data_IF_407202609905
#
_entry.id   IF_407202609905
#
_cell.length_a   1.000
_cell.length_b   1.000
_cell.length_c   1.000
_cell.angle_alpha   90.00
_cell.angle_beta   90.00
_cell.angle_gamma   90.00
#
_symmetry.space_group_name_H-M   'P 1'
#
loop_
_entity.id
_entity.type
_entity.pdbx_description
1 polymer ?
#
# COMPACT_ATOMS: atom_id res chain seq x y z
N UNK A 1 -11.89 22.69 40.50
CA UNK A 1 -11.95 21.96 39.26
C UNK A 1 -10.56 21.77 38.83
N UNK A 2 -9.79 20.53 39.30
CA UNK A 2 -8.68 20.26 38.58
C UNK A 2 -8.53 19.46 37.34
N UNK A 3 -8.93 19.51 36.25
CA UNK A 3 -8.86 18.52 35.35
C UNK A 3 -7.31 18.82 35.05
N UNK A 4 -6.47 17.69 35.22
CA UNK A 4 -4.90 17.89 34.02
C UNK A 4 -5.39 18.92 32.53
N UNK A 5 -4.39 19.46 32.18
CA UNK A 5 -4.43 20.06 30.80
C UNK A 5 -4.32 18.77 30.01
N UNK A 6 -5.04 18.97 28.77
CA UNK A 6 -4.95 17.97 27.82
C UNK A 6 -3.46 18.11 28.11
N UNK A 7 -2.53 16.69 28.04
CA UNK A 7 -1.29 16.43 27.51
C UNK A 7 -1.18 16.70 26.08
N UNK A 8 -0.08 17.83 25.90
CA UNK A 8 0.60 17.55 24.36
C UNK A 8 0.78 16.88 24.15
N UNK A 9 0.19 15.11 23.95
CA UNK A 9 0.38 14.39 23.03
C UNK A 9 0.53 15.36 21.27
N UNK A 10 1.57 15.42 21.26
CA UNK A 10 1.93 15.41 19.73
C UNK A 10 1.17 14.51 18.87
N UNK A 11 -0.15 14.91 18.40
CA UNK A 11 -1.58 14.29 17.88
C UNK A 11 -0.99 14.18 16.46
N UNK A 12 0.55 13.51 16.16
CA UNK A 12 0.93 13.64 14.83
C UNK A 12 -0.24 13.15 13.99
N UNK A 13 -1.38 12.55 14.45
CA UNK A 13 -2.46 11.97 13.79
C UNK A 13 -3.13 13.01 12.95
N UNK A 14 -3.33 14.25 13.30
CA UNK A 14 -4.00 15.02 12.58
C UNK A 14 -2.94 15.86 11.39
N UNK A 15 -2.06 15.23 11.56
CA UNK A 15 -0.73 15.61 10.73
C UNK A 15 -0.59 14.62 10.04
N UNK A 16 -0.97 13.46 10.03
CA UNK A 16 -1.00 12.18 9.30
C UNK A 16 -2.08 12.19 7.99
N UNK A 17 -3.09 12.38 9.04
CA UNK A 17 -4.06 12.31 8.26
C UNK A 17 -4.25 13.32 7.29
N UNK A 18 -3.78 15.17 7.12
CA UNK A 18 -3.44 16.00 6.55
C UNK A 18 -2.93 15.65 5.67
N UNK A 19 -1.47 14.71 6.00
CA UNK A 19 -0.54 14.23 4.58
C UNK A 19 -1.19 13.13 3.47
N UNK A 20 -1.96 12.67 4.46
CA UNK A 20 -2.75 11.44 3.41
C UNK A 20 -3.56 11.87 2.45
N UNK A 21 -4.78 12.90 3.13
CA UNK A 21 -5.59 13.61 2.42
C UNK A 21 -5.11 14.50 1.19
N UNK A 22 -3.93 14.96 1.38
CA UNK A 22 -3.07 16.01 0.70
C UNK A 22 -2.90 14.95 -0.87
N UNK A 23 -1.90 13.76 -0.05
CA UNK A 23 -1.18 13.32 -1.11
C UNK A 23 -2.47 12.56 -2.14
N UNK A 24 -3.02 11.41 -1.07
CA UNK A 24 -4.50 11.43 -2.25
C UNK A 24 -5.29 12.45 -3.24
N UNK A 25 -5.17 13.38 -3.09
CA UNK A 25 -5.85 14.23 -3.78
C UNK A 25 -5.14 14.73 -4.87
N UNK A 26 -3.62 15.09 -4.65
CA UNK A 26 -2.74 15.17 -5.85
C UNK A 26 -2.60 14.21 -6.65
N UNK A 27 -3.17 13.09 -5.97
CA UNK A 27 -3.19 12.04 -6.81
C UNK A 27 -4.85 11.36 -7.98
N UNK A 28 -5.35 12.73 -7.65
CA UNK A 28 -6.68 12.80 -8.26
C UNK A 28 -7.42 12.24 -7.75
N UNK A 29 -7.94 11.23 -6.47
CA UNK A 29 -8.39 10.69 -6.24
C UNK A 29 -9.49 11.62 -5.21
N UNK A 30 -10.43 11.61 -5.29
CA UNK A 30 -11.75 12.62 -4.24
C UNK A 30 -12.38 11.97 -3.15
N UNK A 31 -12.25 12.78 -1.92
CA UNK A 31 -12.50 12.66 -0.47
C UNK A 31 -13.98 12.27 -0.49
N UNK A 32 -14.86 11.52 -0.01
CA UNK A 32 -16.09 11.28 0.17
C UNK A 32 -16.12 11.37 1.72
N UNK A 33 -17.65 11.00 2.29
CA UNK A 33 -17.95 11.09 3.69
C UNK A 33 -19.07 10.43 3.69
N UNK A 34 -19.63 9.38 4.22
CA UNK A 34 -20.33 8.41 4.35
C UNK A 34 -20.60 8.17 5.41
N UNK A 35 -22.08 7.89 5.39
CA UNK A 35 -22.45 7.41 7.18
C UNK A 35 -22.08 6.63 7.98
N UNK A 36 -22.10 6.45 8.55
CA UNK A 36 -21.28 5.76 10.03
C UNK A 36 -22.52 4.68 10.43
N UNK A 37 -23.86 4.48 10.10
CA UNK A 37 -24.83 4.00 10.22
C UNK A 37 -25.36 3.26 8.95
N UNK A 38 -25.47 1.95 8.68
CA UNK A 38 -25.43 1.41 7.36
C UNK A 38 -27.07 0.24 7.92
N UNK A 39 -27.52 -0.20 6.72
CA UNK A 39 -28.80 -1.20 6.66
C UNK A 39 -28.27 -2.28 7.11
N UNK A 40 -27.33 -2.69 6.93
CA UNK A 40 -26.93 -4.23 7.21
C UNK A 40 -25.57 -3.76 7.13
N UNK A 41 -24.84 -4.97 8.33
CA UNK A 41 -23.44 -5.20 9.03
C UNK A 41 -23.84 -6.29 9.80
N UNK A 42 -22.40 -6.82 10.23
CA UNK A 42 -22.63 -7.51 11.71
C UNK A 42 -22.00 -7.34 12.60
N UNK A 43 -21.72 -5.86 12.40
CA UNK A 43 -21.55 -4.99 13.62
C UNK A 43 -22.72 -4.76 14.74
N UNK A 44 -22.61 -3.47 15.48
CA UNK A 44 -23.27 -3.06 16.68
C UNK A 44 -24.66 -2.87 15.83
N UNK A 45 -25.91 -3.39 16.15
CA UNK A 45 -26.94 -2.88 15.98
C UNK A 45 -27.79 -2.04 16.97
N UNK A 46 -28.55 -0.68 16.46
CA UNK A 46 -28.67 0.52 17.37
C UNK A 46 -30.18 -0.11 17.82
N UNK A 47 -30.36 0.18 19.18
CA UNK A 47 -31.63 -0.38 19.66
C UNK A 47 -32.73 0.42 18.84
N UNK A 48 -32.62 1.58 19.02
CA UNK A 48 -33.86 2.80 18.74
C UNK A 48 -33.32 3.59 17.17
N UNK A 49 -33.20 2.45 16.35
CA UNK A 49 -32.89 3.30 14.68
C UNK A 49 -33.71 4.35 14.19
N UNK A 50 -33.21 5.32 13.55
CA UNK A 50 -34.08 6.93 13.04
C UNK A 50 -34.85 6.08 11.52
N UNK A 51 -34.17 4.95 11.05
CA UNK A 51 -34.75 4.17 9.85
C UNK A 51 -34.14 3.25 9.75
N UNK A 52 -34.60 1.93 9.11
CA UNK A 52 -34.13 0.79 8.50
C UNK A 52 -33.12 1.03 7.65
N UNK A 53 -32.65 2.27 7.11
CA UNK A 53 -31.56 2.26 6.58
C UNK A 53 -30.09 2.35 7.16
N UNK A 54 -30.57 3.23 8.78
CA UNK A 54 -29.31 3.55 9.88
C UNK A 54 -29.37 2.18 10.82
N UNK A 55 -29.17 1.38 10.83
CA UNK A 55 -29.84 -0.09 11.67
C UNK A 55 -28.13 -0.47 12.49
N UNK A 56 -26.83 -0.68 11.70
CA UNK A 56 -26.22 -0.70 12.29
C UNK A 56 -24.97 0.28 12.32
N UNK A 57 -24.37 0.12 13.71
CA UNK A 57 -23.09 0.89 12.81
C UNK A 57 -21.96 -0.06 11.88
N UNK A 58 -21.18 0.61 10.75
CA UNK A 58 -20.51 0.02 9.76
C UNK A 58 -19.09 -0.83 10.78
N UNK A 59 -18.75 -2.03 10.41
CA UNK A 59 -17.52 -2.57 10.66
C UNK A 59 -16.39 -2.29 9.47
N UNK A 60 -16.93 -1.79 8.47
CA UNK A 60 -16.12 -1.53 7.37
C UNK A 60 -16.45 -0.36 6.43
N UNK A 61 -15.76 0.08 5.61
CA UNK A 61 -16.39 1.13 4.32
C UNK A 61 -16.53 0.65 3.52
N UNK A 62 -16.07 -0.35 3.00
CA UNK A 62 -16.11 -1.19 1.97
C UNK A 62 -17.70 -1.17 1.52
N UNK A 63 -18.67 -1.32 2.33
CA UNK A 63 -19.96 -1.65 1.77
C UNK A 63 -20.49 -0.05 1.35
N UNK A 64 -20.22 0.47 2.08
CA UNK A 64 -20.53 2.62 1.27
C UNK A 64 -19.78 2.75 0.26
N UNK A 65 -18.72 2.27 0.03
CA UNK A 65 -17.95 2.80 -0.99
C UNK A 65 -18.73 2.15 -2.53
N UNK A 66 -18.82 0.94 -2.36
CA UNK A 66 -19.19 0.13 -3.62
C UNK A 66 -20.69 0.12 -3.83
N UNK A 67 -21.81 0.99 -2.75
CA UNK A 67 -22.80 1.85 -2.98
C UNK A 67 -22.78 2.80 -3.75
N UNK A 68 -21.28 3.48 -3.29
CA UNK A 68 -21.21 5.18 -4.31
C UNK A 68 -20.70 4.53 -5.85
N UNK A 69 -20.16 3.66 -5.73
CA UNK A 69 -19.68 3.14 -7.01
C UNK A 69 -20.74 2.86 -8.00
N UNK A 70 -21.57 2.25 -7.36
CA UNK A 70 -22.59 1.51 -8.33
C UNK A 70 -23.71 2.37 -8.82
N UNK A 71 -24.42 3.74 -7.64
CA UNK A 71 -24.76 4.83 -8.01
C UNK A 71 -24.40 5.69 -8.90
N UNK A 72 -22.75 5.58 -9.16
CA UNK A 72 -22.06 6.42 -9.88
C UNK A 72 -21.59 5.77 -11.14
N UNK A 73 -21.48 4.64 -11.77
CA UNK A 73 -21.40 3.90 -12.72
C UNK A 73 -21.52 4.31 -13.88
N UNK A 74 -20.77 4.64 -14.92
CA UNK A 74 -21.32 4.77 -16.49
C UNK A 74 -21.72 6.06 -16.55
N UNK A 75 -21.74 7.08 -15.38
CA UNK A 75 -21.66 8.58 -14.81
C UNK A 75 -20.21 9.73 -15.57
N UNK A 76 -18.94 8.62 -14.39
CA UNK A 76 -17.69 9.21 -15.16
C UNK A 76 -16.90 7.84 -16.00
N UNK A 77 -15.77 8.56 -16.53
CA UNK A 77 -14.46 7.56 -17.29
C UNK A 77 -14.27 6.23 -16.09
N UNK A 78 -13.70 6.90 -15.01
CA UNK A 78 -13.02 7.01 -14.09
C UNK A 78 -13.58 7.10 -12.07
N UNK A 79 -13.38 6.38 -11.44
CA UNK A 79 -14.09 6.55 -9.79
C UNK A 79 -12.73 6.61 -9.43
N UNK A 80 -12.04 7.48 -8.76
CA UNK A 80 -10.93 7.31 -7.87
C UNK A 80 -11.59 8.11 -6.14
N UNK A 81 -11.89 7.50 -5.31
CA UNK A 81 -12.10 7.55 -4.44
C UNK A 81 -11.66 7.32 -2.66
N UNK A 82 -11.59 8.30 -2.05
CA UNK A 82 -11.12 7.65 -0.80
C UNK A 82 -12.04 8.48 0.89
N UNK A 83 -12.04 7.58 1.48
CA UNK A 83 -12.33 7.91 2.62
C UNK A 83 -11.41 7.84 4.22
N UNK A 84 -11.32 8.86 5.15
CA UNK A 84 -10.87 7.99 6.44
C UNK A 84 -12.01 8.26 7.25
N UNK A 85 -12.36 7.46 7.77
CA UNK A 85 -13.46 7.52 8.97
C UNK A 85 -13.13 6.47 9.86
N UNK A 86 -13.56 6.25 11.14
CA UNK A 86 -13.93 4.91 12.06
C UNK A 86 -15.06 4.09 11.64
N UNK A 87 -14.53 3.00 12.23
CA UNK A 87 -15.12 1.71 11.96
C UNK A 87 -15.83 1.17 13.09
N UNK A 88 -16.36 0.31 13.76
CA UNK A 88 -16.97 0.13 15.14
C UNK A 88 -17.13 -1.59 15.43
N UNK A 89 -15.65 -2.17 15.81
CA UNK A 89 -15.90 -3.40 15.85
C UNK A 89 -16.20 -3.68 17.57
N UNK A 90 -17.31 -4.93 17.45
CA UNK A 90 -18.24 -4.97 18.38
C UNK A 90 -17.25 -6.04 19.50
N UNK A 91 -17.31 -5.17 20.88
CA UNK A 91 -16.62 -5.74 21.55
C UNK A 91 -17.67 -6.29 22.91
N UNK A 92 -17.79 -7.54 23.19
CA UNK A 92 -19.16 -8.50 24.58
C UNK A 92 -18.62 -7.50 26.18
N UNK A 93 -19.86 -7.00 26.00
CA UNK A 93 -20.24 -6.32 28.04
C UNK A 93 -19.45 -4.93 27.59
N UNK A 94 -18.79 -4.15 26.74
CA UNK A 94 -18.08 -3.09 26.20
C UNK A 94 -18.71 -2.41 25.23
N UNK A 95 -18.32 -1.30 25.41
CA UNK A 95 -18.47 -0.35 24.09
C UNK A 95 -17.62 -0.91 22.92
N UNK A 96 -17.96 -0.91 21.72
CA UNK A 96 -17.09 -1.04 20.47
C UNK A 96 -16.00 0.01 20.62
N UNK A 97 -14.44 -1.31 19.71
CA UNK A 97 -13.42 -0.42 19.50
C UNK A 97 -13.52 0.33 18.34
N UNK A 98 -13.41 1.56 18.34
CA UNK A 98 -13.14 2.79 17.31
C UNK A 98 -12.32 2.32 16.61
N UNK A 99 -11.64 1.55 15.35
CA UNK A 99 -10.37 1.91 14.18
C UNK A 99 -10.90 3.61 13.15
N UNK A 100 -9.68 3.81 13.70
CA UNK A 100 -9.96 4.64 12.17
C UNK A 100 -8.87 3.94 10.87
N UNK A 101 -9.74 4.37 9.97
CA UNK A 101 -10.14 3.45 8.72
C UNK A 101 -9.40 4.68 7.57
N UNK A 102 -8.58 4.06 6.56
CA UNK A 102 -8.42 4.66 5.19
C UNK A 102 -9.15 3.75 4.19
N UNK A 103 -9.87 3.92 3.87
CA UNK A 103 -10.33 3.07 2.18
C UNK A 103 -10.09 4.10 0.55
N UNK A 104 -9.22 2.71 -0.30
CA UNK A 104 -9.34 3.19 -1.34
C UNK A 104 -10.07 2.39 -2.35
N UNK A 105 -10.81 3.57 -2.98
CA UNK A 105 -11.58 2.57 -4.07
C UNK A 105 -11.23 3.28 -5.59
N UNK A 106 -10.95 2.48 -6.71
CA UNK A 106 -10.85 2.89 -8.09
C UNK A 106 -11.82 1.72 -8.66
N UNK A 107 -12.42 2.36 -9.72
CA UNK A 107 -13.18 1.60 -10.93
C UNK A 107 -12.04 1.44 -12.26
N UNK A 108 -11.08 1.45 -11.88
CA UNK A 108 -9.95 0.96 -12.77
C UNK A 108 -9.90 -0.30 -12.53
N UNK A 109 -9.80 -1.32 -13.74
CA UNK A 109 -9.45 -2.87 -13.02
C UNK A 109 -8.01 -3.09 -13.07
N UNK A 110 -7.16 -2.30 -13.50
CA UNK A 110 -5.40 -2.53 -13.48
C UNK A 110 -5.17 -2.36 -11.89
N UNK A 111 -4.96 -3.97 -11.31
CA UNK A 111 -4.34 -3.85 -9.73
C UNK A 111 -3.12 -3.15 -9.26
N UNK A 112 -2.26 -3.21 -10.40
CA UNK A 112 -1.02 -2.89 -10.43
C UNK A 112 -1.40 -1.23 -10.13
N UNK A 113 -2.04 -0.71 -10.64
CA UNK A 113 -1.92 0.77 -10.58
C UNK A 113 -2.41 1.29 -9.19
N UNK A 114 -3.76 0.67 -8.60
CA UNK A 114 -4.63 0.66 -7.09
C UNK A 114 -3.48 0.26 -6.14
N UNK A 115 -2.28 -0.40 -6.48
CA UNK A 115 -0.90 -1.09 -5.89
C UNK A 115 0.05 -0.21 -5.97
N UNK A 116 0.43 0.53 -6.77
CA UNK A 116 0.90 1.84 -6.80
C UNK A 116 1.08 2.98 -6.01
N UNK A 117 -0.26 3.07 -5.59
CA UNK A 117 -1.14 4.55 -4.93
C UNK A 117 -0.67 3.67 -3.77
N UNK A 118 -1.08 2.96 -3.13
CA UNK A 118 -0.49 2.38 -1.84
C UNK A 118 0.90 2.23 -1.30
N UNK A 119 1.53 2.14 -2.24
CA UNK A 119 2.65 2.03 -2.13
C UNK A 119 3.76 3.20 -2.15
N UNK A 120 2.99 4.00 -2.68
CA UNK A 120 3.61 5.61 -3.04
C UNK A 120 3.01 6.25 -1.58
N UNK A 121 1.30 5.95 -1.25
CA UNK A 121 1.30 6.56 0.17
C UNK A 121 2.15 5.79 1.19
N UNK A 122 2.63 4.22 1.48
CA UNK A 122 3.59 3.72 2.48
C UNK A 122 4.63 4.61 2.22
N UNK A 123 5.14 5.14 0.87
CA UNK A 123 6.58 6.05 0.92
C UNK A 123 6.39 7.63 1.58
N UNK A 124 5.08 7.90 1.43
CA UNK A 124 4.89 9.29 2.20
C UNK A 124 4.77 9.05 3.47
N UNK A 125 4.34 8.18 3.95
CA UNK A 125 4.20 7.92 5.48
C UNK A 125 5.49 7.78 6.10
N UNK A 126 6.89 6.88 5.45
CA UNK A 126 7.48 6.36 5.73
C UNK A 126 7.66 4.70 6.78
N UNK A 127 6.47 4.31 6.28
CA UNK A 127 6.37 3.11 6.57
C UNK A 127 6.39 2.11 5.35
N UNK A 128 6.29 0.61 5.93
CA UNK A 128 5.87 -0.58 4.82
C UNK A 128 4.41 -0.82 5.45
N UNK A 129 3.73 -1.03 4.21
CA UNK A 129 2.60 -1.49 4.30
C UNK A 129 1.96 -2.38 2.90
N UNK A 130 1.58 -3.67 3.31
CA UNK A 130 0.70 -4.56 2.08
C UNK A 130 -0.86 -4.60 2.29
N UNK A 131 -1.90 -3.79 2.72
CA UNK A 131 -3.03 -4.12 2.73
C UNK A 131 -3.53 -4.78 1.36
N UNK A 132 -4.77 -6.35 1.72
CA UNK A 132 -5.34 -6.51 0.79
C UNK A 132 -6.08 -5.69 -0.38
N UNK A 133 -6.22 -5.90 -1.42
CA UNK A 133 -6.94 -5.31 -2.33
C UNK A 133 -7.99 -6.50 -2.80
N UNK A 134 -9.00 -5.63 -2.64
CA UNK A 134 -10.74 -6.63 -2.69
C UNK A 134 -11.32 -6.60 -4.05
N UNK A 135 -10.74 -7.14 -5.11
CA UNK A 135 -11.33 -6.98 -6.52
C UNK A 135 -12.66 -7.42 -6.57
N UNK A 136 -13.57 -6.57 -6.97
CA UNK A 136 -15.01 -6.77 -6.64
C UNK A 136 -15.19 -6.45 -8.56
N UNK A 137 -16.96 -7.03 -9.17
CA UNK A 137 -16.63 -6.82 -10.61
C UNK A 137 -16.78 -5.58 -11.17
N UNK A 138 -17.09 -3.93 -10.60
CA UNK A 138 -17.36 -2.78 -10.66
C UNK A 138 -16.09 -2.23 -10.40
N UNK A 139 -15.29 -2.56 -9.31
CA UNK A 139 -14.35 -1.91 -8.24
C UNK A 139 -13.19 -2.70 -7.86
N UNK A 140 -11.95 -1.71 -7.89
CA UNK A 140 -10.74 -1.97 -6.72
C UNK A 140 -11.07 -1.21 -5.03
N UNK A 141 -10.86 -2.16 -4.35
CA UNK A 141 -11.45 -1.60 -2.79
C UNK A 141 -10.07 -1.45 -1.73
N UNK A 142 -9.32 -0.88 -1.50
CA UNK A 142 -8.41 -1.46 -0.24
C UNK A 142 -8.82 -0.59 1.17
N UNK A 143 -9.03 -0.86 2.03
CA UNK A 143 -9.44 -0.43 2.93
C UNK A 143 -8.04 -1.28 4.56
N UNK A 144 -7.80 -0.25 4.96
CA UNK A 144 -6.41 0.06 5.87
C UNK A 144 -6.47 0.43 7.12
N UNK A 145 -6.44 0.07 8.36
CA UNK A 145 -6.24 0.52 9.57
C UNK A 145 -5.59 1.46 9.92
N UNK A 146 -5.73 2.89 10.19
CA UNK A 146 -4.76 3.25 10.19
C UNK A 146 -3.48 3.39 11.40
N UNK A 147 -4.49 3.12 12.54
CA UNK A 147 -3.86 3.28 14.02
C UNK A 147 -2.57 2.35 13.77
N UNK A 148 -2.40 1.70 13.63
CA UNK A 148 -0.96 1.15 13.61
C UNK A 148 0.12 1.66 12.32
N UNK A 149 -0.49 2.24 11.46
CA UNK A 149 0.38 2.61 10.54
C UNK A 149 0.92 3.77 11.08
N UNK A 150 -0.13 4.81 11.54
CA UNK A 150 0.27 6.20 12.09
C UNK A 150 1.05 6.15 13.38
N UNK A 151 1.24 5.29 13.99
CA UNK A 151 2.07 4.85 15.07
C UNK A 151 3.29 4.70 14.43
N UNK A 152 3.99 4.24 13.49
CA UNK A 152 4.72 3.94 13.00
C UNK A 152 5.20 4.77 12.02
N UNK A 153 4.33 5.71 11.40
CA UNK A 153 4.92 7.39 10.49
C UNK A 153 6.10 7.65 11.05
N UNK A 154 7.02 8.18 9.90
CA UNK A 154 8.19 9.03 10.39
C UNK A 154 8.14 9.66 9.14
N UNK A 155 8.67 11.18 9.27
CA UNK A 155 8.75 12.17 8.88
C UNK A 155 10.32 11.98 7.97
N UNK A 156 11.54 11.41 8.86
CA UNK A 156 12.91 11.75 9.41
C UNK A 156 13.41 11.10 7.74
N UNK A 157 14.43 11.69 6.88
CA UNK A 157 14.70 11.03 5.84
C UNK A 157 16.46 10.40 6.72
N UNK A 158 16.55 9.18 6.57
CA UNK A 158 17.69 8.74 7.03
C UNK A 158 18.72 9.36 5.92
N UNK A 159 19.67 9.76 6.13
CA UNK A 159 20.70 10.32 4.64
C UNK A 159 21.83 9.28 4.90
N UNK A 160 21.59 8.81 4.00
CA UNK A 160 22.50 7.59 3.27
C UNK A 160 23.99 8.68 2.09
N UNK A 161 25.29 8.61 2.65
CA UNK A 161 25.75 9.28 2.23
C UNK A 161 26.01 8.36 0.77
N UNK A 162 26.13 9.47 -0.35
CA UNK A 162 25.95 9.06 -2.05
C UNK A 162 27.66 8.63 -1.78
N UNK A 163 27.45 6.91 -2.53
CA UNK A 163 28.56 6.17 -2.57
C UNK A 163 29.53 6.99 -3.66
N UNK A 164 31.16 7.34 -3.42
CA UNK A 164 31.91 7.04 -4.31
C UNK A 164 32.27 6.40 -5.56
N UNK A 165 32.01 5.33 -5.52
CA UNK A 165 32.17 4.00 -6.44
C UNK A 165 30.71 3.85 -7.39
N UNK A 166 31.22 4.13 -8.67
CA UNK A 166 30.04 3.75 -9.62
C UNK A 166 29.23 1.93 -9.37
N UNK A 167 28.49 1.87 -9.54
CA UNK A 167 27.65 0.68 -9.85
C UNK A 167 27.64 -0.11 -11.20
N UNK A 168 28.07 -1.45 -11.29
CA UNK A 168 27.81 -2.11 -12.44
C UNK A 168 26.53 -2.60 -12.45
N UNK A 169 26.27 -2.01 -13.55
CA UNK A 169 24.32 -2.80 -14.22
C UNK A 169 24.42 -3.23 -15.03
N UNK A 170 23.76 -4.23 -15.51
CA UNK A 170 23.58 -5.34 -16.17
C UNK A 170 22.03 -5.72 -16.66
N UNK A 171 21.31 -5.87 -17.87
CA UNK A 171 20.06 -6.65 -18.22
C UNK A 171 20.23 -7.41 -18.86
N UNK A 172 19.63 -8.80 -18.26
CA UNK A 172 19.47 -9.98 -18.16
C UNK A 172 18.36 -10.45 -18.64
N UNK A 173 18.16 -11.59 -19.60
CA UNK A 173 17.06 -12.25 -20.16
C UNK A 173 17.26 -13.57 -20.04
N UNK A 174 15.74 -13.56 -19.36
CA UNK A 174 15.61 -14.84 -18.23
C UNK A 174 13.97 -15.36 -19.01
N UNK A 175 14.08 -16.80 -19.13
CA UNK A 175 12.69 -17.65 -19.74
C UNK A 175 12.02 -17.40 -18.18
N UNK A 176 10.91 -17.01 -17.60
CA UNK A 176 10.54 -17.33 -16.21
C UNK A 176 8.85 -17.07 -16.58
N UNK A 177 8.20 -18.71 -15.81
CA UNK A 177 6.60 -18.06 -15.67
C UNK A 177 6.17 -18.32 -13.93
N UNK A 178 6.84 -18.43 -13.32
CA UNK A 178 6.41 -18.24 -11.96
C UNK A 178 6.30 -16.78 -11.39
N UNK A 179 6.42 -17.04 -10.16
CA UNK A 179 5.84 -15.51 -9.26
C UNK A 179 7.02 -14.59 -9.69
N UNK A 180 6.95 -13.18 -10.11
CA UNK A 180 8.14 -12.23 -10.03
C UNK A 180 9.13 -12.11 -8.38
N UNK A 181 7.96 -11.54 -7.74
CA UNK A 181 8.45 -11.49 -6.32
C UNK A 181 9.86 -12.61 -5.85
N UNK A 182 9.25 -13.72 -6.15
CA UNK A 182 9.91 -15.20 -6.03
C UNK A 182 11.04 -15.34 -6.55
N UNK A 183 11.59 -14.93 -7.90
CA UNK A 183 12.78 -14.81 -8.53
C UNK A 183 13.52 -14.02 -7.87
N UNK A 184 13.04 -12.22 -7.85
CA UNK A 184 13.81 -11.12 -7.48
C UNK A 184 14.18 -11.84 -5.84
N UNK A 185 13.64 -12.41 -5.05
CA UNK A 185 14.17 -12.73 -4.27
C UNK A 185 15.38 -13.63 -3.71
N UNK A 186 14.96 -14.63 -4.48
CA UNK A 186 16.41 -16.01 -5.29
C UNK A 186 17.53 -15.18 -5.62
N UNK A 187 17.22 -13.79 -6.41
CA UNK A 187 19.10 -13.15 -6.90
C UNK A 187 18.96 -12.38 -6.01
N UNK A 188 18.21 -11.66 -5.53
CA UNK A 188 19.06 -11.02 -4.16
C UNK A 188 19.57 -11.80 -2.80
N UNK A 189 19.46 -12.97 -2.57
CA UNK A 189 20.07 -14.07 -1.80
C UNK A 189 21.33 -14.14 -2.43
N UNK A 190 21.61 -14.38 -3.82
CA UNK A 190 22.37 -14.26 -4.03
C UNK A 190 23.97 -14.04 -3.31
N UNK A 191 23.84 -12.71 -3.48
CA UNK A 191 25.18 -11.90 -3.17
C UNK A 191 24.52 -10.42 -2.96
N UNK A 192 25.45 -10.59 -1.66
CA UNK A 192 24.76 -8.83 -0.55
C UNK A 192 25.26 -7.74 -1.92
N UNK A 193 25.82 -7.57 -2.89
CA UNK A 193 26.56 -7.04 -3.80
C UNK A 193 25.38 -6.72 -4.97
N UNK A 194 24.17 -7.24 -4.72
CA UNK A 194 23.04 -7.27 -5.75
C UNK A 194 22.17 -6.30 -5.00
N UNK A 195 22.73 -4.90 -5.22
CA UNK A 195 21.71 -3.82 -4.50
C UNK A 195 20.13 -3.73 -5.31
N UNK A 196 19.95 -3.70 -6.54
CA UNK A 196 18.17 -3.71 -7.13
C UNK A 196 18.29 -4.52 -7.89
N UNK A 197 17.03 -5.47 -8.56
CA UNK A 197 16.64 -6.25 -9.29
C UNK A 197 15.42 -5.48 -9.94
N UNK A 198 15.10 -4.90 -10.89
CA UNK A 198 14.18 -4.10 -12.03
C UNK A 198 14.15 -4.90 -12.64
N UNK A 199 12.12 -5.09 -13.37
CA UNK A 199 11.54 -5.32 -14.55
C UNK A 199 11.86 -4.62 -15.40
N UNK A 200 12.55 -4.88 -16.58
CA UNK A 200 12.50 -3.18 -17.26
C UNK A 200 11.41 -3.81 -18.47
N UNK A 201 11.16 -5.52 -18.91
CA UNK A 201 10.58 -5.51 -20.08
C UNK A 201 9.77 -6.98 -19.49
N UNK A 202 8.89 -7.39 -20.23
CA UNK A 202 7.94 -8.57 -20.14
C UNK A 202 7.22 -8.95 -21.33
N UNK A 203 7.76 -10.03 -22.09
CA UNK A 203 7.18 -10.43 -22.90
C UNK A 203 6.80 -12.05 -22.96
N UNK A 204 5.80 -12.48 -22.90
CA UNK A 204 5.30 -13.66 -22.67
C UNK A 204 5.84 -14.26 -21.28
N UNK A 205 6.73 -15.21 -21.69
CA UNK A 205 7.51 -15.61 -20.47
C UNK A 205 8.86 -15.24 -20.66
N UNK A 206 9.29 -14.30 -21.07
CA UNK A 206 10.66 -13.53 -21.56
C UNK A 206 10.81 -12.31 -20.37
N UNK A 207 11.47 -12.47 -19.26
CA UNK A 207 11.81 -11.21 -18.60
C UNK A 207 13.33 -10.50 -18.91
N UNK A 208 12.78 -9.26 -18.81
CA UNK A 208 14.70 -8.47 -19.15
C UNK A 208 14.28 -8.20 -17.66
N UNK A 209 15.32 -8.05 -16.91
CA UNK A 209 15.77 -8.10 -15.74
C UNK A 209 17.00 -7.24 -15.30
N UNK A 210 17.09 -5.97 -15.01
CA UNK A 210 18.02 -5.30 -14.90
C UNK A 210 18.55 -5.43 -13.40
N UNK A 211 19.74 -5.95 -13.29
CA UNK A 211 20.33 -6.02 -11.94
C UNK A 211 21.68 -4.82 -11.84
N UNK A 212 21.40 -4.20 -10.43
CA UNK A 212 22.27 -3.70 -10.20
C UNK A 212 23.06 -4.05 -9.01
N UNK A 213 24.36 -4.04 -9.40
CA UNK A 213 25.60 -4.52 -8.85
C UNK A 213 26.26 -3.15 -8.06
N UNK A 214 26.73 -3.09 -6.59
CA UNK A 214 27.21 -1.93 -6.03
C UNK A 214 27.76 -2.48 -4.50
N UNK A 215 29.00 -1.72 -4.46
CA UNK A 215 29.99 -1.57 -2.99
C UNK A 215 30.06 -0.58 -2.47
N UNK A 216 29.52 0.23 -1.71
CA UNK A 216 29.71 1.08 -1.05
C UNK A 216 31.45 1.35 -0.70
N UNK A 217 32.26 0.51 -0.42
CA UNK A 217 33.73 0.29 0.19
C UNK A 217 34.48 0.21 -0.90
N UNK A 218 34.44 -0.30 -1.72
CA UNK A 218 35.13 -0.01 -3.04
C UNK A 218 35.16 -0.03 -4.40
N UNK A 219 35.60 -0.10 -5.42
CA UNK A 219 34.73 0.01 -6.94
C UNK A 219 35.34 -1.48 -7.31
N UNK A 220 33.89 -1.76 -7.82
CA UNK A 220 33.85 -3.50 -8.63
C UNK A 220 34.31 -3.62 -9.65
N UNK A 221 34.51 -4.77 -9.98
CA UNK A 221 35.20 -5.16 -10.92
C UNK A 221 34.84 -6.11 -11.78
N UNK A 222 34.77 -6.67 -13.21
CA UNK A 222 33.97 -7.49 -13.84
C UNK A 222 34.57 -8.84 -12.92
N UNK A 223 35.46 -8.78 -12.56
CA UNK A 223 36.51 -9.86 -11.68
C UNK A 223 35.70 -10.67 -10.80
N UNK A 224 35.13 -9.62 -9.87
CA UNK A 224 34.33 -9.34 -8.58
C UNK A 224 33.18 -9.82 -8.73
N UNK A 225 32.24 -9.63 -9.83
CA UNK A 225 30.87 -9.88 -10.60
C UNK A 225 31.23 -11.38 -11.18
N UNK A 226 32.01 -11.89 -11.64
CA UNK A 226 32.22 -12.96 -12.58
C UNK A 226 31.55 -14.41 -11.57
N UNK A 227 31.95 -14.70 -10.47
CA UNK A 227 30.64 -16.29 -9.45
C UNK A 227 29.90 -15.66 -9.32
N UNK A 228 29.41 -14.32 -9.45
CA UNK A 228 27.80 -14.00 -8.48
C UNK A 228 27.33 -14.69 -9.72
N UNK A 229 27.87 -13.80 -11.58
CA UNK A 229 27.10 -14.68 -12.88
C UNK A 229 26.61 -15.99 -12.80
N UNK A 230 27.59 -16.48 -12.55
CA UNK A 230 27.47 -18.63 -12.21
C UNK A 230 26.68 -18.75 -11.72
N UNK A 231 26.50 -18.09 -10.30
CA UNK A 231 25.59 -18.51 -9.49
C UNK A 231 24.13 -18.24 -9.65
N UNK A 232 24.05 -16.76 -10.48
CA UNK A 232 23.09 -16.22 -11.24
C UNK A 232 21.86 -17.08 -12.16
N UNK A 233 23.18 -17.75 -12.58
CA UNK A 233 23.05 -19.08 -13.96
C UNK A 233 22.28 -20.20 -13.50
N UNK A 234 22.27 -20.78 -12.31
CA UNK A 234 21.84 -21.97 -11.65
C UNK A 234 20.14 -21.58 -11.70
N UNK A 235 20.37 -19.92 -10.56
CA UNK A 235 19.32 -20.17 -9.99
C UNK A 235 17.97 -19.26 -11.33
N UNK A 236 18.67 -18.93 -12.46
CA UNK A 236 17.53 -18.51 -13.54
C UNK A 236 18.63 -18.89 -14.68
N UNK A 237 18.11 -20.10 -15.26
CA UNK A 237 18.69 -20.37 -16.38
C UNK A 237 18.24 -19.32 -17.70
N UNK A 238 19.25 -18.57 -18.30
CA UNK A 238 19.15 -17.90 -19.14
C UNK A 238 18.47 -18.07 -20.58
N UNK A 239 17.89 -17.15 -21.42
CA UNK A 239 17.32 -17.76 -22.76
C UNK A 239 18.04 -17.43 -23.57
#
# INVERSE_FOLDING_TARGET
MSGNLPTLLNDTTFYWEAKIKSALSHWGFTEMYTYSLVDQDSGLKLKNPLSSEWTYLRTSLVPSHLKIVSENLGKVEELRLFEIANVYLPKKGDLPHEELHLILTSTNPDLSRLKGYVEALASELGVLISPEIQVHPTALVCEINLEPVLAKATSIKTYIPISQYPPIIEDVNVNYSGNYADIVSKIKKVSPLIKSVELIDKYENKLTLRITYHDPKKQLSSLDISPIREELLKVMPLS
#
